data_IF_359027738170
#
_entry.id   IF_359027738170
#
_cell.length_a   1.000
_cell.length_b   1.000
_cell.length_c   1.000
_cell.angle_alpha   90.00
_cell.angle_beta   90.00
_cell.angle_gamma   90.00
#
_symmetry.space_group_name_H-M   'P 1'
#
loop_
_entity.id
_entity.type
_entity.pdbx_description
1 polymer ?
#
# COMPACT_ATOMS: atom_id res chain seq x y z
N UNK A 1 39.41 72.22 4.28
CA UNK A 1 40.13 71.33 5.25
C UNK A 1 39.25 70.70 5.89
N UNK A 2 38.76 69.18 5.28
CA UNK A 2 39.32 67.95 5.82
C UNK A 2 38.12 67.69 6.95
N UNK A 3 37.52 66.38 7.24
CA UNK A 3 36.94 65.60 6.38
C UNK A 3 35.70 64.76 6.59
N UNK A 4 35.01 64.40 5.90
CA UNK A 4 34.58 62.96 5.85
C UNK A 4 34.73 61.93 6.87
N UNK A 5 33.40 61.73 7.78
CA UNK A 5 32.50 60.64 8.08
C UNK A 5 31.92 59.70 7.75
N UNK A 6 32.55 58.64 6.92
CA UNK A 6 31.07 58.28 5.79
C UNK A 6 30.40 57.29 6.76
N UNK A 7 28.86 57.50 6.93
CA UNK A 7 27.99 56.76 7.21
C UNK A 7 27.03 55.36 6.35
N UNK A 8 27.68 54.51 6.46
CA UNK A 8 27.63 52.92 5.64
C UNK A 8 26.55 52.46 5.09
N UNK A 9 26.48 52.24 3.97
CA UNK A 9 25.91 51.89 2.96
C UNK A 9 25.44 50.46 3.55
N UNK A 10 23.87 50.16 3.39
CA UNK A 10 23.18 49.15 3.94
C UNK A 10 21.87 49.27 2.57
N UNK A 11 22.23 48.84 0.94
CA UNK A 11 20.81 48.94 0.43
C UNK A 11 20.09 47.05 0.60
N UNK A 12 19.25 47.15 1.33
CA UNK A 12 18.56 45.95 1.84
C UNK A 12 17.72 45.79 0.08
N UNK A 13 18.43 44.85 -0.91
CA UNK A 13 17.63 44.68 -1.75
C UNK A 13 16.85 43.04 -1.41
N UNK A 14 15.46 43.49 -0.87
CA UNK A 14 15.04 42.92 -0.59
C UNK A 14 14.00 41.58 -1.98
N UNK A 15 15.12 40.59 -2.41
CA UNK A 15 14.61 39.86 -3.71
C UNK A 15 13.30 38.78 -2.90
N UNK A 16 12.18 39.35 -2.78
CA UNK A 16 11.79 38.07 -2.44
C UNK A 16 10.90 37.59 -3.37
N UNK A 17 11.97 36.10 -3.17
CA UNK A 17 11.76 35.42 -4.08
C UNK A 17 10.72 34.58 -3.27
N UNK A 18 9.50 34.70 -3.82
CA UNK A 18 8.46 33.68 -3.50
C UNK A 18 8.35 32.49 -3.73
N UNK A 19 9.05 31.80 -2.68
CA UNK A 19 9.09 30.17 -3.06
C UNK A 19 7.46 29.68 -2.27
N UNK A 20 6.69 30.05 -3.60
CA UNK A 20 5.39 29.07 -3.44
C UNK A 20 5.84 27.74 -3.18
N UNK A 21 5.54 27.78 -1.93
CA UNK A 21 5.43 25.70 -1.63
C UNK A 21 4.34 25.55 -2.71
N UNK A 22 4.81 24.40 -4.00
CA UNK A 22 3.79 23.51 -4.92
C UNK A 22 3.59 22.72 -3.69
N UNK A 23 2.42 23.42 -2.97
CA UNK A 23 2.19 21.95 -2.52
C UNK A 23 1.41 20.73 -3.79
N UNK A 24 2.35 20.32 -4.28
CA UNK A 24 1.74 18.98 -4.61
C UNK A 24 1.00 18.76 -3.70
N UNK A 25 -0.09 18.56 -4.08
CA UNK A 25 -1.29 17.45 -3.50
C UNK A 25 -0.77 16.57 -4.36
N UNK A 26 0.30 15.67 -3.46
CA UNK A 26 0.64 14.36 -3.86
C UNK A 26 -0.90 13.57 -3.76
N UNK A 27 -0.71 12.61 -5.04
CA UNK A 27 -2.05 12.12 -4.69
C UNK A 27 -2.08 11.16 -4.45
N UNK A 28 -3.55 10.65 -3.79
CA UNK A 28 -3.69 9.21 -3.27
C UNK A 28 -3.21 8.29 -3.95
N UNK A 29 -2.01 7.48 -3.16
CA UNK A 29 -1.65 6.21 -3.59
C UNK A 29 -2.53 5.01 -3.40
N UNK A 30 -2.64 3.86 -4.55
CA UNK A 30 -3.28 3.01 -4.24
C UNK A 30 -2.20 1.97 -3.84
N UNK A 31 -2.67 0.55 -2.76
CA UNK A 31 -1.91 -0.44 -3.23
C UNK A 31 -2.94 -1.46 -2.98
N UNK A 32 -2.53 -2.85 -3.26
CA UNK A 32 -3.47 -4.00 -3.38
C UNK A 32 -3.00 -4.67 -1.64
N UNK A 33 -4.74 -4.61 -0.87
CA UNK A 33 -4.40 -5.40 0.17
C UNK A 33 -5.49 -6.69 0.28
N UNK A 34 -4.69 -7.77 0.53
CA UNK A 34 -5.35 -9.13 0.39
C UNK A 34 -5.71 -9.84 1.63
N UNK A 35 -6.98 -9.94 2.37
CA UNK A 35 -7.08 -11.07 3.39
C UNK A 35 -7.07 -12.45 2.29
N UNK A 36 -6.08 -13.58 3.10
CA UNK A 36 -5.77 -14.64 2.53
C UNK A 36 -6.71 -15.52 3.04
N UNK A 37 -6.84 -17.01 2.31
CA UNK A 37 -7.48 -17.77 2.98
C UNK A 37 -8.14 -18.19 4.69
N UNK A 38 -6.85 -18.02 5.72
CA UNK A 38 -6.65 -18.13 6.82
C UNK A 38 -7.52 -17.05 7.22
N UNK A 39 -7.29 -15.47 6.62
CA UNK A 39 -8.00 -14.62 7.91
C UNK A 39 -9.32 -14.74 7.44
N UNK A 40 -9.66 -15.20 6.03
CA UNK A 40 -11.39 -15.30 6.00
C UNK A 40 -11.92 -16.35 6.48
N UNK A 41 -11.40 -17.63 6.34
CA UNK A 41 -11.89 -18.75 7.19
C UNK A 41 -12.25 -18.81 9.01
N UNK A 42 -10.97 -17.66 9.24
CA UNK A 42 -10.82 -17.31 10.78
C UNK A 42 -11.78 -16.32 11.29
N UNK A 43 -12.57 -15.99 10.22
CA UNK A 43 -14.05 -14.57 10.42
C UNK A 43 -13.01 -13.45 10.75
N UNK A 44 -11.72 -13.35 10.53
CA UNK A 44 -11.08 -11.86 10.70
C UNK A 44 -11.11 -10.79 9.90
N UNK A 45 -12.26 -11.07 8.52
CA UNK A 45 -12.39 -10.14 7.46
C UNK A 45 -12.74 -8.94 8.14
N UNK A 46 -13.66 -9.09 8.72
CA UNK A 46 -14.64 -7.53 9.44
C UNK A 46 -13.56 -6.97 10.26
N UNK A 47 -13.03 -7.62 10.97
CA UNK A 47 -11.75 -6.76 11.69
C UNK A 47 -11.06 -6.06 11.35
N UNK A 48 -10.70 -7.09 10.11
CA UNK A 48 -9.40 -6.59 9.55
C UNK A 48 -9.43 -5.35 8.57
N UNK A 49 -10.43 -5.11 8.18
CA UNK A 49 -11.74 -4.37 7.26
C UNK A 49 -11.50 -2.59 8.24
N UNK A 50 -12.06 -2.74 9.50
CA UNK A 50 -12.04 -1.76 10.62
C UNK A 50 -10.68 -1.72 11.00
N UNK A 51 -9.85 -2.26 10.87
CA UNK A 51 -8.37 -2.01 11.51
C UNK A 51 -7.93 -1.07 10.29
N UNK A 52 -8.14 -1.59 8.49
CA UNK A 52 -8.03 -0.77 7.82
C UNK A 52 -8.30 0.88 7.94
N UNK A 53 -9.99 0.94 7.95
CA UNK A 53 -10.60 2.18 8.18
C UNK A 53 -10.09 2.85 8.96
N UNK A 54 -9.93 2.89 10.14
CA UNK A 54 -9.12 3.30 11.38
C UNK A 54 -7.37 3.59 11.07
N UNK A 55 -7.25 3.23 10.15
CA UNK A 55 -5.46 3.43 10.09
C UNK A 55 -5.64 4.57 8.99
N UNK A 56 -6.68 4.89 8.63
CA UNK A 56 -7.13 6.00 7.59
C UNK A 56 -6.87 5.90 6.06
N UNK A 57 -7.02 4.54 5.81
CA UNK A 57 -6.97 4.21 4.70
C UNK A 57 -9.03 4.47 4.44
N UNK A 58 -9.17 4.13 2.51
CA UNK A 58 -10.33 4.45 1.61
C UNK A 58 -10.27 2.81 1.21
N UNK A 59 -11.22 2.16 1.40
CA UNK A 59 -11.53 0.74 0.59
C UNK A 59 -12.21 1.11 -0.65
N UNK A 60 -11.44 1.26 -2.07
CA UNK A 60 -11.62 1.59 -2.91
C UNK A 60 -12.89 0.50 -4.14
N UNK A 61 -12.85 -0.76 -3.74
CA UNK A 61 -13.26 -1.81 -4.25
C UNK A 61 -12.54 -2.87 -3.46
N UNK A 62 -13.60 -4.21 -3.35
CA UNK A 62 -12.95 -4.93 -3.07
C UNK A 62 -13.87 -6.40 -3.36
N UNK A 63 -12.92 -7.55 -3.57
CA UNK A 63 -13.74 -8.64 -4.17
C UNK A 63 -13.37 -9.97 -3.62
N UNK A 64 -14.44 -11.19 -3.00
CA UNK A 64 -14.13 -12.09 -2.39
C UNK A 64 -14.30 -13.01 -3.44
N UNK A 65 -13.07 -13.71 -3.91
CA UNK A 65 -12.70 -14.50 -4.87
C UNK A 65 -12.12 -15.94 -4.34
N UNK A 66 -12.28 -17.04 -5.12
CA UNK A 66 -11.90 -18.25 -5.18
C UNK A 66 -10.85 -18.32 -5.99
N UNK A 67 -9.01 -18.05 -5.61
CA UNK A 67 -8.25 -18.37 -7.00
C UNK A 67 -8.24 -20.06 -7.27
N UNK A 68 -8.35 -20.88 -8.53
CA UNK A 68 -7.90 -21.72 -8.99
C UNK A 68 -6.14 -21.78 -9.17
N UNK A 69 -5.33 -23.02 -9.29
CA UNK A 69 -4.17 -22.99 -9.30
C UNK A 69 -3.60 -22.02 -10.74
N UNK A 70 -3.92 -22.17 -11.50
CA UNK A 70 -3.49 -21.24 -12.46
C UNK A 70 -3.31 -19.61 -12.38
N UNK A 71 -4.18 -18.52 -12.20
CA UNK A 71 -4.46 -17.68 -11.33
C UNK A 71 -3.96 -17.29 -10.29
N UNK A 72 -3.68 -18.36 -9.28
CA UNK A 72 -2.36 -18.12 -8.00
C UNK A 72 -0.95 -18.45 -8.63
N UNK A 73 -0.75 -19.65 -9.43
CA UNK A 73 0.66 -19.15 -10.08
C UNK A 73 1.38 -17.72 -10.88
N UNK A 74 0.16 -17.64 -11.89
CA UNK A 74 0.75 -16.40 -12.34
C UNK A 74 0.62 -15.51 -11.43
N UNK A 75 -0.39 -14.76 -10.81
CA UNK A 75 -0.24 -14.09 -9.54
C UNK A 75 0.99 -14.15 -8.54
N UNK A 76 1.90 -15.27 -8.25
CA UNK A 76 2.60 -15.19 -7.57
C UNK A 76 4.23 -15.74 -8.16
N UNK A 77 4.03 -15.57 -9.77
CA UNK A 77 5.06 -15.97 -11.04
C UNK A 77 6.15 -15.48 -10.81
N UNK A 78 6.74 -13.98 -9.88
CA UNK A 78 7.97 -13.72 -8.90
C UNK A 78 8.43 -14.44 -8.53
N UNK A 79 8.06 -15.56 -7.46
CA UNK A 79 8.35 -16.34 -6.46
C UNK A 79 8.51 -17.96 -7.13
N UNK A 80 8.01 -18.32 -8.50
CA UNK A 80 8.29 -19.58 -9.43
C UNK A 80 9.47 -20.20 -8.65
N UNK A 81 10.56 -19.50 -9.16
CA UNK A 81 12.14 -20.21 -8.46
C UNK A 81 12.24 -20.61 -6.86
N UNK A 82 11.65 -20.56 -6.17
CA UNK A 82 11.21 -20.51 -4.46
C UNK A 82 11.16 -22.12 -4.49
N UNK A 83 11.33 -22.41 -3.65
CA UNK A 83 10.92 -23.80 -2.90
C UNK A 83 9.93 -23.87 -2.70
N UNK A 84 9.53 -22.46 -1.81
CA UNK A 84 8.44 -23.21 -0.83
C UNK A 84 7.32 -22.38 -2.17
N UNK A 85 7.16 -22.23 -3.58
CA UNK A 85 6.22 -22.07 -4.38
C UNK A 85 5.22 -22.50 -4.39
N UNK A 86 5.39 -24.34 -4.45
CA UNK A 86 4.15 -24.86 -5.02
C UNK A 86 3.21 -25.19 -3.49
N UNK A 87 3.46 -25.12 -2.13
CA UNK A 87 2.94 -24.95 -0.82
C UNK A 87 2.18 -23.31 -1.03
N UNK A 88 2.96 -22.42 -1.07
CA UNK A 88 1.80 -21.16 -1.85
C UNK A 88 1.14 -21.30 -2.21
N UNK A 89 1.13 -21.73 -4.04
CA UNK A 89 0.36 -21.77 -4.71
C UNK A 89 -1.16 -22.85 -3.90
N UNK A 90 -0.63 -23.82 -3.16
CA UNK A 90 -1.85 -24.85 -2.79
C UNK A 90 -2.23 -24.60 -1.48
N UNK A 91 -1.66 -23.34 -0.82
CA UNK A 91 -2.54 -22.59 0.48
C UNK A 91 -2.99 -21.41 -0.19
N UNK A 92 -2.86 -21.03 -1.45
CA UNK A 92 -3.72 -19.69 -1.76
C UNK A 92 -5.02 -20.27 -2.69
N UNK A 93 -4.87 -21.15 -2.85
CA UNK A 93 -6.11 -22.30 -3.65
C UNK A 93 -6.96 -22.82 -2.42
N UNK A 94 -6.81 -22.96 -1.16
CA UNK A 94 -7.04 -23.41 -0.51
C UNK A 94 -8.57 -23.00 -0.15
N UNK A 95 -8.31 -22.08 -0.05
CA UNK A 95 -10.08 -21.24 0.74
C UNK A 95 -10.09 -19.63 0.02
N UNK A 96 -11.08 -19.03 -0.14
CA UNK A 96 -11.75 -17.53 -0.83
C UNK A 96 -10.41 -16.44 -0.30
N UNK A 97 -10.49 -15.63 -0.83
CA UNK A 97 -9.79 -14.42 -1.04
C UNK A 97 -10.40 -13.40 -0.70
N UNK A 98 -10.34 -12.13 0.42
CA UNK A 98 -10.88 -10.74 -0.01
C UNK A 98 -9.54 -10.20 -0.52
N UNK A 99 -9.59 -9.97 -1.69
CA UNK A 99 -8.77 -8.77 -2.63
C UNK A 99 -9.31 -7.40 -2.67
N UNK A 100 -8.76 -6.61 -2.03
CA UNK A 100 -9.06 -5.28 -2.01
C UNK A 100 -8.34 -4.27 -2.67
N UNK A 101 -8.66 -2.94 -3.18
CA UNK A 101 -7.85 -1.65 -3.53
C UNK A 101 -7.90 -0.74 -2.37
N UNK A 102 -6.11 -0.62 -1.79
CA UNK A 102 -6.69 0.41 -0.61
C UNK A 102 -6.28 1.75 -1.35
N UNK A 103 -6.97 2.68 -0.67
CA UNK A 103 -6.30 4.42 -1.07
C UNK A 103 -5.32 5.01 0.14
N UNK A 104 -4.81 5.70 0.31
CA UNK A 104 -4.08 7.12 1.41
C UNK A 104 -3.24 7.64 0.23
N UNK A 105 -2.48 8.53 0.85
CA UNK A 105 -1.14 9.02 0.53
C UNK A 105 -0.42 8.62 0.51
N UNK A 106 0.64 7.69 1.19
CA UNK A 106 1.16 6.61 1.31
C UNK A 106 0.54 5.24 1.40
N UNK A 107 -0.10 5.19 0.69
CA UNK A 107 -0.77 3.50 0.91
C UNK A 107 0.24 2.18 0.99
N UNK A 108 1.32 2.27 0.22
CA UNK A 108 1.96 0.86 -0.21
C UNK A 108 2.52 1.00 1.22
N UNK A 109 3.50 2.05 1.39
CA UNK A 109 4.50 1.76 2.82
C UNK A 109 3.67 1.95 3.91
N UNK A 110 2.30 2.73 4.27
CA UNK A 110 1.27 2.45 5.19
C UNK A 110 0.73 1.21 5.39
N UNK A 111 0.25 0.23 4.26
CA UNK A 111 -0.20 -0.88 4.32
C UNK A 111 1.27 -1.92 4.71
N UNK A 112 2.31 -1.47 4.35
CA UNK A 112 3.31 -2.54 4.92
C UNK A 112 3.89 -2.40 6.51
N UNK A 113 3.65 -1.19 7.05
CA UNK A 113 3.40 -0.81 8.49
C UNK A 113 2.42 -1.47 9.18
N UNK A 114 0.88 -1.56 8.99
CA UNK A 114 -0.01 -1.88 9.31
C UNK A 114 -0.19 -3.38 9.37
N UNK A 115 0.36 -4.48 8.47
CA UNK A 115 0.44 -5.40 8.48
C UNK A 115 1.22 -5.89 8.96
N UNK A 116 2.56 -5.57 9.56
CA UNK A 116 4.02 -6.35 9.87
C UNK A 116 4.57 -7.16 9.17
N UNK A 117 5.86 -7.75 9.79
CA UNK A 117 6.69 -8.32 9.13
C UNK A 117 6.02 -9.83 8.93
N UNK A 118 6.47 -10.42 8.11
CA UNK A 118 6.50 -11.30 7.39
C UNK A 118 5.55 -12.93 7.92
N UNK A 119 7.03 -12.98 8.85
CA UNK A 119 6.31 -14.29 9.81
C UNK A 119 5.57 -13.32 10.85
N UNK A 120 4.52 -13.93 11.03
CA UNK A 120 3.65 -13.91 12.48
C UNK A 120 4.31 -13.92 13.55
N UNK A 121 5.29 -14.87 14.12
CA UNK A 121 5.72 -15.19 15.63
C UNK A 121 6.54 -13.82 15.48
N UNK A 122 7.34 -13.69 14.45
CA UNK A 122 8.23 -12.20 14.72
C UNK A 122 7.56 -11.10 14.84
N UNK A 123 5.98 -10.75 14.43
CA UNK A 123 4.91 -9.67 14.01
C UNK A 123 4.71 -9.90 15.69
N UNK A 124 4.16 -10.76 16.35
CA UNK A 124 3.42 -10.75 17.55
C UNK A 124 4.84 -10.25 18.68
N UNK A 125 6.16 -10.67 18.56
CA UNK A 125 7.28 -9.76 19.48
C UNK A 125 7.42 -8.08 19.01
N UNK A 126 7.57 -7.78 17.52
CA UNK A 126 8.35 -6.51 17.08
C UNK A 126 7.21 -5.91 16.93
N UNK A 127 5.94 -6.27 16.39
CA UNK A 127 4.30 -5.41 16.29
C UNK A 127 3.39 -5.71 16.71
N UNK A 128 3.43 -5.99 17.60
CA UNK A 128 2.04 -6.76 18.86
C UNK A 128 1.04 -5.88 18.12
N UNK A 129 0.99 -4.71 18.08
CA UNK A 129 -0.69 -3.98 17.12
C UNK A 129 -0.63 -4.74 15.80
N UNK A 130 0.09 -5.16 14.86
CA UNK A 130 0.08 -5.56 13.11
C UNK A 130 -1.03 -6.69 13.34
N UNK A 131 -1.36 -6.60 11.88
CA UNK A 131 -2.52 -7.60 11.22
C UNK A 131 -1.86 -8.96 11.34
N UNK A 132 -0.57 -8.90 11.54
CA UNK A 132 -0.13 -10.37 11.58
C UNK A 132 0.49 -10.50 12.63
N UNK A 133 0.19 -10.16 13.42
CA UNK A 133 0.63 -10.07 15.07
C UNK A 133 -1.22 -10.72 15.57
N UNK A 134 -2.03 -10.44 15.10
CA UNK A 134 -3.16 -10.13 15.35
C UNK A 134 -4.03 -11.56 15.57
N UNK A 135 -3.71 -12.00 13.97
CA UNK A 135 -4.23 -13.33 13.33
C UNK A 135 -3.73 -14.30 12.72
N UNK A 136 -1.93 -13.88 12.58
CA UNK A 136 -0.95 -14.76 11.82
C UNK A 136 -0.85 -15.70 12.78
N UNK A 137 -0.63 -17.13 12.23
CA UNK A 137 0.07 -18.01 12.42
C UNK A 137 1.40 -18.62 12.46
N UNK A 138 1.87 -18.32 11.02
CA UNK A 138 3.27 -18.75 10.54
C UNK A 138 3.46 -17.66 9.35
N UNK A 139 4.67 -17.86 8.70
CA UNK A 139 5.25 -17.39 7.55
C UNK A 139 4.35 -17.22 6.55
N UNK A 140 3.64 -18.55 6.09
CA UNK A 140 2.19 -19.05 5.26
C UNK A 140 1.49 -18.09 5.55
N UNK A 141 0.50 -18.78 6.81
CA UNK A 141 -0.52 -18.21 7.63
C UNK A 141 -0.10 -17.10 8.06
N UNK A 142 -0.28 -16.30 7.55
CA UNK A 142 -0.40 -14.65 8.27
C UNK A 142 -1.16 -14.10 8.16
N UNK A 143 -2.42 -14.58 7.66
CA UNK A 143 -3.48 -13.61 7.27
C UNK A 143 -3.96 -12.68 6.04
N UNK A 144 -2.45 -12.45 5.49
CA UNK A 144 -2.81 -10.90 4.63
C UNK A 144 -1.74 -10.86 3.70
N UNK A 145 -1.70 -9.99 2.55
CA UNK A 145 -0.58 -9.79 1.86
C UNK A 145 -0.90 -8.44 1.15
N UNK A 146 -0.13 -7.65 0.85
CA UNK A 146 0.55 -6.26 0.42
C UNK A 146 1.40 -6.26 0.03
N UNK A 147 1.32 -5.46 -1.08
CA UNK A 147 2.24 -4.97 -2.41
C UNK A 147 3.79 -4.47 -2.04
N UNK A 148 4.52 -4.72 -2.38
CA UNK A 148 5.69 -3.93 -1.75
C UNK A 148 7.03 -2.62 -2.39
N UNK A 149 6.13 -2.41 -3.25
CA UNK A 149 6.20 -1.21 -3.69
C UNK A 149 4.73 -0.48 -4.91
N UNK A 150 5.37 0.61 -5.45
CA UNK A 150 3.55 0.98 -6.25
C UNK A 150 4.30 0.43 -7.45
N UNK A 151 5.07 0.17 -7.60
CA UNK A 151 5.26 -0.97 -9.39
C UNK A 151 4.40 -2.62 -9.62
N UNK A 152 4.65 -2.93 -7.88
CA UNK A 152 3.90 -4.24 -8.05
C UNK A 152 2.72 -3.91 -7.32
N UNK A 153 2.19 -2.96 -6.65
CA UNK A 153 0.78 -2.30 -6.44
C UNK A 153 0.11 -2.24 -7.59
N UNK A 154 0.47 -1.56 -8.64
CA UNK A 154 -0.35 -1.55 -10.12
C UNK A 154 -0.16 -2.47 -10.72
N UNK A 155 0.80 -3.06 -10.87
CA UNK A 155 0.26 -4.79 -11.50
C UNK A 155 -0.53 -5.28 -10.95
N UNK A 156 -0.30 -5.54 -9.51
CA UNK A 156 -1.32 -6.30 -8.45
C UNK A 156 -3.04 -5.80 -8.51
N UNK A 157 -3.07 -4.63 -8.75
CA UNK A 157 -4.33 -3.86 -9.05
C UNK A 157 -5.25 -4.14 -10.57
N UNK A 158 -4.20 -4.02 -11.23
CA UNK A 158 -4.66 -4.31 -12.66
C UNK A 158 -4.92 -6.18 -12.73
N UNK A 159 -4.18 -7.24 -11.81
CA UNK A 159 -4.23 -8.68 -12.19
C UNK A 159 -5.65 -8.81 -12.00
N UNK A 160 -6.36 -7.75 -10.83
CA UNK A 160 -7.82 -8.39 -10.21
C UNK A 160 -8.60 -7.77 -10.88
N UNK A 161 -8.24 -6.23 -10.92
CA UNK A 161 -8.99 -4.93 -11.06
C UNK A 161 -9.24 -4.37 -12.14
N UNK A 162 -9.47 -4.70 -13.16
CA UNK A 162 -9.31 -4.08 -14.96
C UNK A 162 -9.54 -2.85 -14.89
N UNK A 163 -11.13 -2.59 -14.36
CA UNK A 163 -11.55 -1.39 -14.15
C UNK A 163 -11.23 -0.16 -13.82
N UNK A 164 -10.32 -0.65 -12.61
CA UNK A 164 -9.73 0.64 -11.56
C UNK A 164 -8.49 1.73 -12.37
N UNK A 165 -8.33 1.24 -13.28
CA UNK A 165 -6.95 1.56 -13.97
C UNK A 165 -7.68 2.75 -14.91
N UNK A 166 -8.99 2.41 -15.55
CA UNK A 166 -10.03 3.10 -16.03
C UNK A 166 -10.39 4.57 -15.82
N UNK A 167 -10.59 5.21 -14.67
CA UNK A 167 -11.03 6.41 -13.95
C UNK A 167 -9.91 7.35 -13.97
N UNK A 168 -8.97 7.25 -13.64
CA UNK A 168 -7.57 7.74 -13.46
C UNK A 168 -7.50 8.56 -14.61
N UNK A 169 -7.82 8.50 -15.76
CA UNK A 169 -7.58 9.03 -16.73
C UNK A 169 -8.57 9.86 -17.35
N UNK A 170 -10.42 9.87 -17.00
CA UNK A 170 -10.78 10.75 -17.51
C UNK A 170 -11.13 11.63 -16.83
N UNK A 171 -9.95 12.26 -15.76
CA UNK A 171 -10.36 13.23 -15.52
C UNK A 171 -8.86 14.71 -15.72
N UNK A 172 -7.91 14.07 -16.86
CA UNK A 172 -6.85 15.01 -17.22
C UNK A 172 -7.27 15.57 -19.00
N UNK A 173 -8.49 15.24 -19.23
CA UNK A 173 -9.00 15.60 -20.50
C UNK A 173 -9.64 17.28 -20.68
N UNK A 174 -9.96 18.13 -19.83
CA UNK A 174 -11.16 19.10 -19.66
C UNK A 174 -10.34 19.92 -19.50
N UNK A 175 -9.37 21.06 -19.99
CA UNK A 175 -8.82 22.31 -20.02
C UNK A 175 -8.53 22.30 -21.61
N UNK A 176 -9.61 22.81 -22.56
CA UNK A 176 -9.28 23.77 -23.72
C UNK A 176 -9.77 24.55 -23.77
#
# INVERSE_FOLDING_TARGET
MSGFSGQLVLLLLLVSLSLSPSVRCLGKERTLGMIKPDGVSGNYAEEIKRIIVEAGFSIVKERLTQLDKETASEFYEEHSLRSFFPDLVSYMTSGPVLVMVLEKRDAVTDWRGLIGPTDAQKAKISHPHSIRAFCGKDSQRNCVHGSDSRSSAEREIKFFFKDVVSDDIASQHDEL
#
